data_IF_418621921356
#
_entry.id   IF_418621921356
#
_cell.length_a   1.000
_cell.length_b   1.000
_cell.length_c   1.000
_cell.angle_alpha   90.00
_cell.angle_beta   90.00
_cell.angle_gamma   90.00
#
_symmetry.space_group_name_H-M   'P 1'
#
loop_
_entity.id
_entity.type
_entity.pdbx_description
1 polymer ?
#
# COMPACT_ATOMS: atom_id res chain seq x y z
N UNK A 1 -19.80 0.39 -17.22
CA UNK A 1 -20.34 -0.92 -16.44
C UNK A 1 -21.55 -0.23 -15.57
N UNK A 2 -22.78 -0.78 -15.51
CA UNK A 2 -23.85 -0.55 -14.87
C UNK A 2 -24.38 -1.24 -13.51
N UNK A 3 -24.75 -0.52 -12.60
CA UNK A 3 -25.32 -1.46 -11.16
C UNK A 3 -26.38 -0.78 -10.75
N UNK A 4 -26.97 -1.11 -9.96
CA UNK A 4 -28.34 -0.80 -9.16
C UNK A 4 -27.92 -0.78 -7.57
N UNK A 5 -28.42 0.34 -7.31
CA UNK A 5 -28.61 0.00 -5.73
C UNK A 5 -30.18 0.48 -5.37
N UNK A 6 -30.45 -0.98 -4.28
CA UNK A 6 -31.23 -1.06 -4.13
C UNK A 6 -31.94 -0.13 -2.57
N UNK A 7 -33.25 -0.03 -2.64
CA UNK A 7 -33.52 0.38 -1.78
C UNK A 7 -33.89 0.22 -0.55
N UNK A 8 -34.43 0.81 0.71
CA UNK A 8 -34.71 0.05 2.12
C UNK A 8 -35.92 -0.54 2.02
N UNK A 9 -35.65 -2.21 2.15
CA UNK A 9 -37.14 -2.91 2.49
C UNK A 9 -37.73 -3.33 1.08
N UNK A 10 -36.51 -2.22 0.03
CA UNK A 10 -37.23 -2.98 -1.43
C UNK A 10 -38.72 -1.84 -2.08
N UNK A 11 -38.62 -1.21 -0.93
CA UNK A 11 -40.35 0.21 -1.08
C UNK A 11 -40.58 0.79 -2.09
N UNK A 12 -38.69 0.84 -2.80
CA UNK A 12 -39.54 1.08 -4.60
C UNK A 12 -38.31 0.43 -5.54
N UNK A 13 -38.70 0.67 -6.85
CA UNK A 13 -37.86 -0.37 -7.94
C UNK A 13 -36.09 0.31 -7.32
N UNK A 14 -35.23 -0.54 -7.66
CA UNK A 14 -34.00 -0.30 -7.92
C UNK A 14 -33.63 0.79 -8.77
N UNK A 15 -32.87 1.91 -8.25
CA UNK A 15 -32.47 2.82 -9.23
C UNK A 15 -30.72 2.48 -9.75
N UNK A 16 -30.91 2.61 -11.58
CA UNK A 16 -30.03 2.12 -12.34
C UNK A 16 -29.11 3.03 -12.72
N UNK A 17 -27.55 2.81 -12.47
CA UNK A 17 -26.21 3.75 -12.28
C UNK A 17 -25.38 3.33 -13.64
N UNK A 18 -24.86 3.59 -14.18
CA UNK A 18 -23.94 3.47 -14.95
C UNK A 18 -22.17 4.20 -14.62
N UNK A 19 -20.97 3.65 -14.55
CA UNK A 19 -19.90 3.91 -14.45
C UNK A 19 -19.77 5.02 -15.41
N UNK A 20 -19.11 6.26 -15.07
CA UNK A 20 -18.52 7.62 -16.54
C UNK A 20 -17.17 7.51 -15.94
N UNK A 21 -16.64 7.23 -15.15
CA UNK A 21 -14.96 7.11 -14.76
C UNK A 21 -14.96 5.70 -14.39
N UNK A 22 -13.30 5.47 -14.46
CA UNK A 22 -12.88 4.34 -14.06
C UNK A 22 -13.43 3.67 -12.94
N UNK A 23 -13.83 2.50 -12.77
CA UNK A 23 -14.27 1.99 -11.38
C UNK A 23 -13.58 1.01 -10.58
N UNK A 24 -13.06 1.88 -9.08
CA UNK A 24 -12.49 1.42 -8.12
C UNK A 24 -13.05 -0.73 -8.19
N UNK A 25 -11.73 -1.24 -8.13
CA UNK A 25 -12.11 -2.93 -7.80
C UNK A 25 -12.34 -3.59 -9.31
N UNK A 26 -12.00 -3.17 -10.60
CA UNK A 26 -12.14 -3.51 -11.62
C UNK A 26 -10.74 -3.69 -12.34
N UNK A 27 -10.17 -4.63 -12.91
CA UNK A 27 -9.15 -5.94 -13.39
C UNK A 27 -8.34 -4.47 -13.81
N UNK A 28 -9.06 -3.77 -15.05
CA UNK A 28 -7.63 -3.02 -15.52
C UNK A 28 -7.84 -2.05 -15.37
N UNK A 29 -8.68 -1.22 -14.55
CA UNK A 29 -8.21 0.26 -13.73
C UNK A 29 -6.71 0.71 -13.47
N UNK A 30 -5.94 -0.31 -12.80
CA UNK A 30 -5.07 -0.31 -12.30
C UNK A 30 -3.93 0.14 -13.69
N UNK A 31 -4.15 -0.81 -14.13
CA UNK A 31 -2.83 -0.34 -15.39
C UNK A 31 -3.33 0.96 -16.04
N UNK A 32 -4.52 1.17 -16.64
CA UNK A 32 -5.19 2.35 -17.31
C UNK A 32 -5.17 3.56 -16.07
N UNK A 33 -5.01 3.33 -15.14
CA UNK A 33 -4.60 4.64 -14.09
C UNK A 33 -3.03 4.45 -14.07
N UNK A 34 -2.30 3.49 -14.02
CA UNK A 34 -0.84 4.20 -14.07
C UNK A 34 -0.19 4.31 -15.54
N UNK A 35 -0.73 3.93 -17.12
CA UNK A 35 -0.70 4.94 -18.20
C UNK A 35 -0.65 6.44 -18.35
N UNK A 36 -2.33 6.20 -17.94
CA UNK A 36 -2.35 7.89 -17.81
C UNK A 36 -1.52 8.48 -16.80
N UNK A 37 -1.46 8.41 -15.67
CA UNK A 37 -0.39 8.94 -14.70
C UNK A 37 1.03 9.49 -15.02
N UNK A 38 1.48 8.31 -15.41
CA UNK A 38 2.87 8.04 -16.82
C UNK A 38 2.56 9.03 -17.51
N UNK A 39 1.56 8.93 -18.52
CA UNK A 39 1.47 10.02 -19.93
C UNK A 39 1.51 11.53 -19.65
N UNK A 40 1.01 11.78 -17.96
CA UNK A 40 0.67 13.16 -17.21
C UNK A 40 1.66 13.97 -16.89
N UNK A 41 2.72 12.97 -16.52
CA UNK A 41 4.27 13.30 -16.14
C UNK A 41 5.20 13.22 -16.83
N UNK A 42 4.70 12.97 -18.14
CA UNK A 42 6.01 13.27 -19.13
C UNK A 42 6.73 14.14 -19.91
N UNK A 43 5.93 15.07 -19.28
CA UNK A 43 6.65 16.71 -20.13
C UNK A 43 7.91 16.94 -18.37
N UNK A 44 7.22 16.26 -17.37
CA UNK A 44 7.98 17.26 -15.87
C UNK A 44 9.39 15.88 -15.99
N UNK A 45 9.04 14.97 -16.44
CA UNK A 45 10.19 13.76 -16.89
C UNK A 45 10.78 14.52 -17.43
N UNK A 46 10.37 15.05 -19.03
CA UNK A 46 11.34 15.38 -19.88
C UNK A 46 11.87 16.59 -19.24
N UNK A 47 11.47 17.44 -18.99
CA UNK A 47 11.70 18.89 -18.35
C UNK A 47 12.93 19.04 -17.49
N UNK A 48 13.05 17.37 -16.57
CA UNK A 48 14.37 17.65 -15.12
C UNK A 48 14.34 16.48 -15.25
N UNK A 49 15.04 15.66 -16.40
CA UNK A 49 16.01 14.32 -16.54
C UNK A 49 16.92 13.77 -15.46
N UNK A 50 17.34 15.00 -14.71
CA UNK A 50 18.22 14.76 -13.56
C UNK A 50 17.45 13.78 -12.09
N UNK A 51 15.89 14.48 -11.98
CA UNK A 51 15.22 14.01 -11.30
C UNK A 51 14.91 12.37 -11.44
N UNK A 52 14.97 12.36 -10.03
CA UNK A 52 13.69 10.81 -9.58
C UNK A 52 12.50 10.57 -9.85
N UNK A 53 11.79 10.30 -11.02
CA UNK A 53 10.29 10.34 -10.49
C UNK A 53 9.61 9.14 -10.62
N UNK A 54 8.98 8.66 -9.22
CA UNK A 54 8.70 7.27 -9.21
C UNK A 54 7.47 7.39 -8.90
N UNK A 55 6.27 6.63 -9.92
CA UNK A 55 4.90 6.99 -9.49
C UNK A 55 3.99 5.27 -9.34
N UNK A 56 3.33 5.08 -8.20
CA UNK A 56 2.52 3.59 -8.32
C UNK A 56 0.99 4.48 -8.18
N UNK A 57 0.58 3.81 -8.88
CA UNK A 57 -1.63 4.58 -8.68
C UNK A 57 -1.51 6.11 -8.55
N UNK A 58 -1.88 6.17 -7.41
CA UNK A 58 -1.66 7.75 -7.17
C UNK A 58 -0.80 8.79 -6.27
N UNK A 59 -0.17 7.47 -6.29
CA UNK A 59 1.40 8.16 -5.13
C UNK A 59 2.54 8.56 -5.90
N UNK A 60 3.40 9.73 -5.94
CA UNK A 60 4.35 10.20 -6.57
C UNK A 60 5.41 10.76 -5.95
N UNK A 61 6.08 9.67 -5.93
CA UNK A 61 7.78 10.23 -5.22
C UNK A 61 9.00 11.13 -5.71
N UNK A 62 9.20 12.03 -5.72
CA UNK A 62 10.26 12.70 -6.33
C UNK A 62 11.56 13.12 -6.36
N UNK A 63 12.47 12.49 -6.07
CA UNK A 63 14.00 12.80 -5.66
C UNK A 63 15.27 13.51 -6.27
N UNK A 64 15.92 13.82 -5.96
CA UNK A 64 17.27 14.08 -6.77
C UNK A 64 18.04 15.13 -5.97
N UNK A 65 19.28 15.10 -5.72
CA UNK A 65 20.21 15.92 -5.31
C UNK A 65 19.86 17.51 -5.08
N UNK A 66 19.50 18.55 -6.37
CA UNK A 66 19.31 19.45 -6.53
C UNK A 66 17.83 20.03 -6.33
N UNK A 67 17.23 19.07 -5.87
CA UNK A 67 15.72 19.53 -6.14
C UNK A 67 15.11 20.72 -5.19
N UNK A 68 14.52 21.26 -6.10
CA UNK A 68 14.10 22.87 -5.78
C UNK A 68 12.31 22.47 -5.88
N UNK A 69 12.55 22.11 -4.26
CA UNK A 69 11.18 21.50 -4.36
C UNK A 69 10.07 22.12 -4.49
N UNK A 70 9.64 23.42 -4.21
CA UNK A 70 8.39 24.59 -4.35
C UNK A 70 8.30 24.19 -5.79
N UNK A 71 9.52 24.84 -6.68
CA UNK A 71 9.13 24.91 -8.25
C UNK A 71 8.85 23.91 -8.49
N UNK A 72 9.78 22.79 -8.23
CA UNK A 72 9.20 21.46 -9.02
C UNK A 72 7.38 21.15 -8.58
N UNK A 73 7.05 21.29 -7.60
CA UNK A 73 5.65 21.32 -7.13
C UNK A 73 5.00 21.88 -7.61
N UNK A 74 5.03 23.29 -7.72
CA UNK A 74 4.45 24.15 -8.66
C UNK A 74 4.06 23.86 -10.18
N UNK A 75 5.47 23.56 -10.53
CA UNK A 75 5.30 22.63 -11.94
C UNK A 75 4.56 21.90 -12.09
N UNK A 76 4.70 20.31 -11.34
CA UNK A 76 3.87 18.94 -10.76
C UNK A 76 2.58 19.45 -11.24
N UNK A 77 1.94 20.45 -10.31
CA UNK A 77 0.37 20.79 -10.24
C UNK A 77 0.11 20.84 -11.38
N UNK A 78 0.37 22.17 -11.84
CA UNK A 78 0.23 22.77 -13.22
C UNK A 78 -0.46 22.15 -14.08
N UNK A 79 0.94 21.05 -14.07
CA UNK A 79 1.08 19.85 -15.73
C UNK A 79 -0.04 18.94 -15.35
N UNK A 80 -0.10 18.23 -13.76
CA UNK A 80 -1.39 17.43 -13.59
C UNK A 80 -2.55 18.04 -13.71
N UNK A 81 -2.76 19.45 -13.24
CA UNK A 81 -4.34 19.92 -13.27
C UNK A 81 -4.54 20.12 -14.84
N UNK A 82 -3.98 20.53 -15.73
CA UNK A 82 -3.58 20.65 -16.99
C UNK A 82 -4.45 19.16 -17.56
N UNK A 83 -4.13 18.02 -17.29
CA UNK A 83 -4.73 16.79 -17.49
C UNK A 83 -5.82 16.41 -16.65
N UNK A 84 -6.14 17.10 -16.08
CA UNK A 84 -7.44 16.75 -15.06
C UNK A 84 -7.38 15.92 -13.91
N UNK A 85 -5.86 15.79 -13.74
CA UNK A 85 -5.64 15.32 -12.34
C UNK A 85 -4.94 16.57 -10.94
N UNK A 86 -5.66 15.98 -9.92
CA UNK A 86 -5.74 17.45 -8.64
C UNK A 86 -4.31 16.73 -7.48
N UNK A 87 -3.55 17.57 -7.07
CA UNK A 87 -3.03 16.70 -5.79
C UNK A 87 -3.39 17.20 -4.54
N UNK A 88 -4.04 16.49 -3.95
CA UNK A 88 -4.46 16.94 -2.36
C UNK A 88 -3.40 18.26 -1.58
N UNK A 89 -3.47 19.08 -1.13
CA UNK A 89 -2.59 20.10 -0.43
C UNK A 89 -2.33 19.09 0.65
N UNK A 90 -3.47 18.28 1.66
CA UNK A 90 -3.22 17.78 2.52
C UNK A 90 -2.42 16.43 3.06
N UNK A 91 -2.07 15.70 1.35
CA UNK A 91 -1.09 14.40 1.45
C UNK A 91 0.38 14.57 0.59
N UNK A 92 0.57 16.59 0.65
CA UNK A 92 1.98 16.88 0.07
C UNK A 92 2.61 17.01 1.66
N UNK A 93 3.98 15.89 0.85
CA UNK A 93 5.16 15.64 2.29
C UNK A 93 6.47 15.99 1.80
N UNK A 94 6.51 17.37 2.29
CA UNK A 94 8.17 18.29 1.74
C UNK A 94 9.02 18.02 2.51
N UNK A 95 9.09 17.34 3.53
CA UNK A 95 9.77 16.87 4.81
C UNK A 95 9.92 15.77 5.45
N UNK A 96 11.18 15.29 5.38
CA UNK A 96 10.90 13.57 6.58
C UNK A 96 10.62 13.77 7.93
N UNK A 97 9.80 13.03 7.81
CA UNK A 97 9.80 11.67 7.32
C UNK A 97 9.12 11.14 6.36
N UNK A 98 9.45 10.54 4.87
CA UNK A 98 8.18 10.57 4.16
C UNK A 98 8.07 9.35 4.26
N UNK A 99 6.77 9.16 3.43
CA UNK A 99 5.85 7.51 3.67
C UNK A 99 5.44 7.38 1.70
N UNK A 100 5.96 6.28 1.72
CA UNK A 100 5.81 5.77 -0.20
C UNK A 100 5.39 4.68 0.23
N UNK A 101 4.27 3.58 -0.47
CA UNK A 101 4.25 2.25 -0.46
C UNK A 101 4.39 2.07 0.49
N UNK A 102 3.97 2.05 1.62
CA UNK A 102 4.47 1.12 3.15
C UNK A 102 5.76 1.75 3.60
N UNK A 103 6.86 2.25 2.94
CA UNK A 103 7.76 2.83 3.31
C UNK A 103 7.95 4.14 4.58
N UNK A 104 9.15 4.42 5.22
CA UNK A 104 9.62 5.55 5.76
C UNK A 104 10.56 5.90 5.23
N UNK A 105 10.81 7.01 4.54
CA UNK A 105 12.17 7.47 4.23
C UNK A 105 12.35 8.98 5.07
N UNK A 106 13.66 8.72 4.95
CA UNK A 106 14.33 9.88 5.98
C UNK A 106 15.87 9.99 5.04
N UNK A 107 16.42 11.23 5.65
CA UNK A 107 17.75 11.34 4.85
C UNK A 107 18.97 10.36 4.93
N UNK A 108 18.90 9.44 5.59
CA UNK A 108 19.50 8.78 6.32
C UNK A 108 19.28 7.50 6.34
N UNK A 109 18.27 6.76 5.96
CA UNK A 109 17.59 5.41 6.22
C UNK A 109 16.28 5.55 5.40
N UNK A 110 16.04 3.92 4.94
CA UNK A 110 14.73 3.70 4.39
C UNK A 110 14.35 2.26 5.63
N UNK A 111 13.03 2.55 5.81
CA UNK A 111 12.61 1.20 7.18
C UNK A 111 10.80 1.07 6.74
N UNK A 112 10.31 0.52 6.89
CA UNK A 112 8.77 0.02 6.74
C UNK A 112 8.12 0.82 7.84
N UNK A 113 7.03 1.09 7.69
CA UNK A 113 6.09 2.15 8.58
C UNK A 113 5.72 1.35 9.83
N UNK A 114 5.54 0.43 9.91
CA UNK A 114 4.82 -0.42 10.73
C UNK A 114 5.41 -1.75 10.56
N UNK A 115 5.64 -2.64 11.52
CA UNK A 115 5.20 -3.86 11.48
C UNK A 115 4.99 -4.18 13.13
N UNK A 116 3.94 -3.72 13.61
CA UNK A 116 3.82 -3.81 15.07
C UNK A 116 3.37 -5.38 14.96
N UNK A 117 4.51 -6.24 15.60
CA UNK A 117 4.13 -8.26 15.32
C UNK A 117 3.35 -8.15 16.59
N UNK A 118 1.64 -8.32 16.94
CA UNK A 118 0.73 -8.84 17.61
C UNK A 118 0.65 -10.05 17.56
N UNK A 119 1.54 -10.38 19.32
CA UNK A 119 1.86 -11.56 19.58
C UNK A 119 0.47 -12.10 20.25
N UNK A 120 -0.90 -11.27 20.71
CA UNK A 120 -1.62 -11.50 21.19
C UNK A 120 -3.12 -12.30 19.47
N UNK A 121 -2.67 -13.68 19.44
CA UNK A 121 -3.68 -14.55 19.00
C UNK A 121 -4.45 -15.37 19.28
N UNK A 122 -5.67 -15.19 18.68
CA UNK A 122 -6.97 -15.52 19.28
C UNK A 122 -7.70 -16.33 17.95
N UNK A 123 -6.86 -15.79 16.96
CA UNK A 123 -7.79 -16.27 15.92
C UNK A 123 -7.07 -17.03 14.97
N UNK A 124 -7.82 -17.74 13.80
CA UNK A 124 -7.16 -18.02 12.58
C UNK A 124 -7.02 -16.49 11.88
N UNK A 125 -8.00 -15.02 12.37
CA UNK A 125 -7.53 -14.06 11.20
C UNK A 125 -6.09 -13.38 11.72
N UNK A 126 -5.94 -13.71 13.08
CA UNK A 126 -5.04 -12.91 13.80
C UNK A 126 -3.65 -14.15 13.73
N UNK A 127 -3.72 -15.05 13.17
CA UNK A 127 -2.28 -15.78 12.98
C UNK A 127 -2.50 -15.47 11.14
N UNK A 128 -3.22 -15.07 10.39
CA UNK A 128 -3.57 -14.74 8.77
C UNK A 128 -2.34 -13.49 8.92
N UNK A 129 -3.16 -12.10 9.89
CA UNK A 129 -2.40 -11.07 10.11
C UNK A 129 -0.63 -10.87 10.34
N UNK A 130 -0.55 -11.63 11.51
CA UNK A 130 0.87 -11.58 11.91
C UNK A 130 1.89 -12.50 10.73
N UNK A 131 1.03 -13.71 9.94
CA UNK A 131 2.30 -13.89 9.15
C UNK A 131 2.76 -13.50 8.03
N UNK A 132 1.02 -12.61 7.57
CA UNK A 132 1.19 -11.25 6.31
C UNK A 132 2.16 -9.92 6.96
N UNK A 133 2.07 -9.93 7.90
CA UNK A 133 3.06 -8.56 8.73
C UNK A 133 4.24 -8.88 8.65
N UNK A 134 4.61 -10.27 9.13
CA UNK A 134 6.15 -10.73 8.81
C UNK A 134 6.51 -10.91 7.77
N UNK A 135 5.73 -11.37 6.59
CA UNK A 135 5.96 -11.93 5.20
C UNK A 135 6.45 -10.53 5.00
N UNK A 136 5.50 -9.59 4.83
CA UNK A 136 5.78 -8.10 4.44
C UNK A 136 7.21 -7.76 4.57
N UNK A 137 8.04 -8.00 5.86
CA UNK A 137 9.17 -7.85 6.38
C UNK A 137 10.55 -8.44 5.61
N UNK A 138 9.99 -9.66 5.78
CA UNK A 138 10.90 -10.99 5.88
C UNK A 138 12.49 -10.31 5.19
N UNK A 139 12.05 -10.18 3.94
CA UNK A 139 13.18 -9.86 2.80
C UNK A 139 14.82 -8.89 3.51
N UNK A 140 13.69 -7.97 4.38
CA UNK A 140 14.76 -6.96 4.99
C UNK A 140 15.15 -7.03 6.29
N UNK A 141 14.70 -7.93 7.20
CA UNK A 141 14.69 -8.35 8.08
C UNK A 141 15.87 -9.80 8.03
N UNK A 142 16.01 -10.48 6.98
CA UNK A 142 16.71 -12.04 6.83
C UNK A 142 15.84 -12.70 7.06
N UNK A 143 14.71 -12.64 7.43
CA UNK A 143 13.69 -13.87 7.90
C UNK A 143 13.40 -14.84 6.39
N UNK A 144 13.90 -16.11 7.15
CA UNK A 144 13.77 -17.46 6.36
C UNK A 144 12.64 -18.16 6.10
N UNK A 145 12.30 -18.76 5.00
CA UNK A 145 11.20 -19.46 4.88
C UNK A 145 11.27 -20.65 5.98
N UNK A 146 12.20 -21.26 6.45
CA UNK A 146 12.26 -21.53 8.01
C UNK A 146 11.79 -21.24 9.11
N UNK A 147 12.30 -19.68 9.43
CA UNK A 147 11.66 -19.31 10.26
C UNK A 147 10.31 -18.87 10.52
N UNK A 148 10.04 -19.07 9.25
CA UNK A 148 8.73 -18.69 9.22
C UNK A 148 7.74 -19.86 9.22
N UNK A 149 8.02 -21.17 8.99
CA UNK A 149 7.45 -22.75 8.71
C UNK A 149 6.31 -22.83 9.70
N UNK A 150 6.84 -22.83 11.49
CA UNK A 150 5.80 -23.23 12.63
C UNK A 150 4.54 -22.26 12.54
N UNK A 151 4.62 -20.96 11.99
CA UNK A 151 3.36 -20.15 11.86
C UNK A 151 2.52 -20.00 10.78
N UNK A 152 2.97 -20.65 9.22
CA UNK A 152 2.50 -20.83 8.39
C UNK A 152 1.76 -22.11 8.53
N UNK A 153 2.44 -23.10 9.43
CA UNK A 153 1.61 -24.71 9.52
C UNK A 153 0.37 -24.44 10.05
N UNK A 154 0.17 -23.35 11.23
CA UNK A 154 -1.01 -22.76 11.51
C UNK A 154 -1.85 -22.43 10.94
N UNK A 155 -1.64 -22.16 9.37
CA UNK A 155 -2.67 -21.41 8.61
C UNK A 155 -3.13 -22.73 8.04
N UNK A 156 -2.49 -23.82 7.83
CA UNK A 156 -3.52 -25.19 7.38
C UNK A 156 -4.63 -25.89 8.16
N UNK A 157 -5.01 -25.35 9.05
CA UNK A 157 -5.25 -25.76 10.34
C UNK A 157 -7.11 -26.08 9.61
N UNK A 158 -7.48 -24.27 9.57
CA UNK A 158 -8.87 -24.48 9.62
C UNK A 158 -9.40 -23.17 7.95
N UNK A 159 -10.72 -23.09 7.76
CA UNK A 159 -10.96 -22.22 6.48
C UNK A 159 -11.49 -21.21 7.33
N UNK A 160 -12.00 -21.21 8.70
CA UNK A 160 -12.89 -20.51 9.07
C UNK A 160 -11.75 -19.17 9.62
N UNK A 161 -12.22 -18.25 9.60
CA UNK A 161 -11.43 -17.04 9.87
C UNK A 161 -11.37 -16.60 11.44
N UNK A 162 -12.87 -16.88 11.63
CA UNK A 162 -13.07 -17.14 13.41
C UNK A 162 -12.82 -17.37 14.26
N UNK A 163 -12.18 -19.18 13.62
CA UNK A 163 -11.90 -20.07 14.63
C UNK A 163 -10.87 -19.68 15.78
N UNK A 164 -10.66 -20.14 17.08
CA UNK A 164 -9.90 -19.95 18.17
C UNK A 164 -8.47 -20.85 17.86
N UNK A 165 -7.47 -19.66 17.54
CA UNK A 165 -6.26 -20.57 17.83
C UNK A 165 -5.25 -19.77 18.79
N UNK A 166 -4.39 -20.82 19.08
CA UNK A 166 -3.62 -20.22 20.10
C UNK A 166 -2.05 -20.50 19.36
N UNK A 167 -1.09 -20.02 19.96
CA UNK A 167 0.21 -20.50 19.69
C UNK A 167 1.10 -21.21 20.66
N UNK A 168 1.20 -22.31 19.90
CA UNK A 168 2.04 -23.24 20.76
C UNK A 168 3.37 -23.24 21.19
N UNK A 169 4.37 -23.58 22.21
CA UNK A 169 5.66 -23.08 22.47
C UNK A 169 6.68 -22.99 21.06
N UNK A 170 6.59 -24.24 20.40
CA UNK A 170 7.44 -23.73 19.09
C UNK A 170 6.70 -22.85 18.26
N UNK A 171 5.78 -22.23 17.91
CA UNK A 171 5.37 -21.45 17.24
C UNK A 171 5.74 -19.84 17.83
N UNK A 172 5.38 -19.87 19.54
CA UNK A 172 6.11 -18.63 20.27
C UNK A 172 7.38 -18.85 20.48
N UNK A 173 8.18 -19.36 20.40
CA UNK A 173 9.67 -19.58 19.92
C UNK A 173 10.04 -18.99 18.78
N UNK A 174 9.72 -19.45 17.75
CA UNK A 174 9.37 -18.69 16.58
C UNK A 174 9.16 -17.45 16.74
N UNK A 175 8.25 -17.06 16.72
CA UNK A 175 8.08 -15.95 16.66
C UNK A 175 9.32 -15.03 17.87
N UNK A 176 9.33 -15.13 18.65
CA UNK A 176 11.13 -14.69 19.86
C UNK A 176 11.73 -14.53 18.83
N UNK A 177 12.35 -15.57 17.97
CA UNK A 177 13.52 -15.13 17.25
C UNK A 177 12.97 -14.39 15.87
N UNK A 178 12.11 -14.92 15.31
CA UNK A 178 11.91 -13.55 14.51
C UNK A 178 11.44 -12.18 14.55
N UNK A 179 11.43 -11.88 15.74
CA UNK A 179 11.07 -10.31 16.68
C UNK A 179 12.43 -9.74 16.97
N UNK A 180 13.33 -10.57 17.16
CA UNK A 180 14.78 -9.88 17.51
C UNK A 180 15.69 -9.76 16.01
N UNK A 181 15.03 -10.68 14.56
CA UNK A 181 15.45 -9.80 13.47
C UNK A 181 15.20 -8.71 13.11
N UNK A 182 13.68 -7.70 13.65
CA UNK A 182 12.92 -6.93 13.45
C UNK A 182 13.45 -5.58 13.72
#
# INVERSE_FOLDING_TARGET
FAFSVPSVNKAEPAKRYHWVVLPQGMKNSPTMCQVFVAWALEPVCKRYPQLIISHYMDDILIAGEKLQKETILQILTSELKQRGLQIAPEKIQQQSPWKYLGWIITGSSIKPQKVEIKSDVKTLNDVQKLVGDIQWVRKICGITNDDLKPLIQLLGTSIQANEKQSLGPEQQRALSQISEKI
#
